data_IF_762216414579
#
_entry.id   IF_762216414579
#
_cell.length_a   1.000
_cell.length_b   1.000
_cell.length_c   1.000
_cell.angle_alpha   90.00
_cell.angle_beta   90.00
_cell.angle_gamma   90.00
#
_symmetry.space_group_name_H-M   'P 1'
#
loop_
_entity.id
_entity.type
_entity.pdbx_description
1 polymer ?
#
# COMPACT_ATOMS: atom_id res chain seq x y z
N UNK A 1 -5.66 24.81 -18.03
CA UNK A 1 -6.36 24.71 -16.68
C UNK A 1 -7.04 26.01 -16.87
N UNK A 2 -7.08 27.17 -17.33
CA UNK A 2 -8.16 27.92 -17.51
C UNK A 2 -9.35 27.78 -18.75
N UNK A 3 -8.53 27.53 -19.83
CA UNK A 3 -9.55 26.99 -21.04
C UNK A 3 -10.43 25.64 -20.21
N UNK A 4 -10.02 24.67 -19.37
CA UNK A 4 -10.60 23.23 -19.36
C UNK A 4 -11.75 24.00 -18.24
N UNK A 5 -11.60 24.53 -17.15
CA UNK A 5 -12.30 25.58 -16.28
C UNK A 5 -13.52 25.56 -17.02
N UNK A 6 -13.27 26.64 -17.84
CA UNK A 6 -13.95 27.32 -18.83
C UNK A 6 -15.35 26.28 -19.73
N UNK A 7 -14.59 25.44 -20.35
CA UNK A 7 -15.73 24.07 -21.09
C UNK A 7 -16.27 23.54 -20.55
N UNK A 8 -15.62 23.02 -18.83
CA UNK A 8 -16.09 21.75 -17.84
C UNK A 8 -17.09 22.21 -17.27
N UNK A 9 -16.91 23.83 -16.66
CA UNK A 9 -17.78 24.67 -15.95
C UNK A 9 -17.97 23.93 -14.56
N UNK A 10 -16.79 23.03 -13.85
CA UNK A 10 -17.41 22.28 -13.02
C UNK A 10 -17.89 22.97 -11.38
N UNK A 11 -18.73 22.51 -10.58
CA UNK A 11 -18.92 22.54 -9.87
C UNK A 11 -17.73 22.90 -8.28
N UNK A 12 -16.95 21.52 -8.80
CA UNK A 12 -15.93 21.11 -7.75
C UNK A 12 -14.34 20.60 -8.20
N UNK A 13 -13.53 20.95 -7.72
CA UNK A 13 -12.32 20.12 -8.51
C UNK A 13 -11.16 19.92 -7.40
N UNK A 14 -10.89 18.56 -7.39
CA UNK A 14 -10.50 17.81 -6.83
C UNK A 14 -8.80 17.21 -7.15
N UNK A 15 -8.02 17.53 -6.31
CA UNK A 15 -6.67 17.34 -6.46
C UNK A 15 -5.80 15.94 -5.92
N UNK A 16 -5.65 15.15 -6.49
CA UNK A 16 -5.05 13.97 -5.59
C UNK A 16 -3.49 14.14 -5.52
N UNK A 17 -2.95 14.64 -5.84
CA UNK A 17 -1.19 15.12 -5.62
C UNK A 17 -0.78 15.14 -7.22
N UNK A 18 0.49 14.75 -7.19
CA UNK A 18 1.23 15.09 -8.73
C UNK A 18 1.43 16.77 -8.82
N UNK A 19 2.16 16.30 -9.95
CA UNK A 19 2.48 18.34 -10.82
C UNK A 19 1.12 18.30 -11.28
N UNK A 20 0.70 17.89 -11.76
CA UNK A 20 -0.94 17.89 -13.06
C UNK A 20 -1.65 18.51 -12.32
N UNK A 21 -2.10 17.96 -11.08
CA UNK A 21 -2.96 18.85 -10.31
C UNK A 21 -3.06 19.82 -9.89
N UNK A 22 -1.93 20.49 -9.64
CA UNK A 22 -1.64 22.08 -9.22
C UNK A 22 -1.97 23.15 -9.90
N UNK A 23 -1.86 23.52 -10.81
CA UNK A 23 -2.12 24.18 -12.27
C UNK A 23 -3.31 24.05 -11.94
N UNK A 24 -3.86 23.15 -11.99
CA UNK A 24 -5.67 22.47 -11.82
C UNK A 24 -6.52 23.56 -11.33
N UNK A 25 -5.84 22.84 -9.57
CA UNK A 25 -6.38 22.87 -8.43
C UNK A 25 -6.41 24.97 -8.01
N UNK A 26 -5.61 25.18 -8.57
CA UNK A 26 -5.16 26.82 -8.03
C UNK A 26 -6.08 27.36 -8.79
N UNK A 27 -5.92 26.97 -10.23
CA UNK A 27 -6.86 27.72 -11.44
C UNK A 27 -8.21 27.41 -10.72
N UNK A 28 -8.70 26.63 -10.16
CA UNK A 28 -10.39 26.91 -9.60
C UNK A 28 -10.36 27.35 -8.94
N UNK A 29 -9.41 27.41 -7.24
CA UNK A 29 -9.72 28.46 -6.58
C UNK A 29 -9.49 29.63 -6.73
N UNK A 30 -8.45 29.84 -7.31
CA UNK A 30 -8.50 31.33 -7.57
C UNK A 30 -9.87 32.11 -8.40
N UNK A 31 -10.50 31.15 -9.22
CA UNK A 31 -12.33 31.31 -10.05
C UNK A 31 -13.29 31.22 -8.91
N UNK A 32 -13.30 30.90 -7.61
CA UNK A 32 -14.19 30.95 -6.80
C UNK A 32 -14.68 29.44 -6.94
N UNK A 33 -14.23 28.62 -7.56
CA UNK A 33 -14.74 26.98 -7.87
C UNK A 33 -14.69 26.41 -6.63
N UNK A 34 -15.28 25.30 -6.05
CA UNK A 34 -14.94 24.84 -4.81
C UNK A 34 -13.82 23.46 -5.24
N UNK A 35 -12.97 23.69 -3.94
CA UNK A 35 -12.34 23.03 -3.98
C UNK A 35 -11.32 22.13 -3.18
N UNK A 36 -11.02 21.11 -3.36
CA UNK A 36 -10.72 19.79 -2.50
C UNK A 36 -8.97 19.61 -2.83
N UNK A 37 -8.49 18.74 -2.17
CA UNK A 37 -7.43 18.06 -2.03
C UNK A 37 -7.29 16.78 -1.56
N UNK A 38 -6.64 15.66 -1.84
CA UNK A 38 -6.46 14.59 -0.85
C UNK A 38 -5.03 13.77 -1.01
N UNK A 39 -4.40 14.15 0.21
CA UNK A 39 -3.12 13.21 0.70
C UNK A 39 -3.18 12.18 1.09
N UNK A 40 -2.41 11.37 0.38
CA UNK A 40 -2.22 9.63 0.49
C UNK A 40 -1.35 9.39 1.70
N UNK A 41 -0.44 9.87 1.44
CA UNK A 41 1.09 9.43 2.29
C UNK A 41 1.48 10.59 3.76
N UNK A 42 1.89 9.73 4.55
CA UNK A 42 2.26 10.34 5.90
C UNK A 42 3.21 11.61 6.11
N UNK A 43 3.63 11.82 4.44
CA UNK A 43 4.61 12.86 4.21
C UNK A 43 4.00 13.34 2.95
N UNK A 44 3.74 14.68 3.43
CA UNK A 44 2.78 15.45 2.02
C UNK A 44 4.08 15.46 0.72
N UNK A 45 3.62 15.63 -0.60
CA UNK A 45 3.74 15.96 -1.24
C UNK A 45 4.06 17.42 -1.93
N UNK A 46 4.91 17.58 -2.25
CA UNK A 46 5.23 19.45 -2.82
C UNK A 46 3.65 19.92 -3.20
N UNK A 47 2.75 19.49 -4.11
CA UNK A 47 2.14 20.03 -4.88
C UNK A 47 0.61 20.47 -3.91
N UNK A 48 0.73 19.40 -2.90
CA UNK A 48 -0.57 19.35 -1.67
C UNK A 48 -0.39 20.25 -0.85
N UNK A 49 1.32 20.29 -0.42
CA UNK A 49 1.59 21.75 0.43
C UNK A 49 1.46 23.25 -0.29
N UNK A 50 1.82 23.14 -1.37
CA UNK A 50 1.25 24.29 -2.08
C UNK A 50 -0.09 24.51 -2.16
N UNK A 51 -0.79 23.81 -2.35
CA UNK A 51 -2.21 23.99 -2.98
C UNK A 51 -3.06 24.29 -0.92
N UNK A 52 -2.54 23.10 -0.51
CA UNK A 52 -3.23 23.88 0.99
C UNK A 52 -3.83 25.00 1.54
N UNK A 53 -3.14 25.63 1.36
CA UNK A 53 -3.54 26.99 1.74
C UNK A 53 -4.77 27.93 0.95
N UNK A 54 -4.76 27.53 -0.37
CA UNK A 54 -5.38 27.85 -1.31
C UNK A 54 -6.86 27.21 -1.13
N UNK A 55 -7.08 25.98 -0.90
CA UNK A 55 -8.29 25.01 -1.52
C UNK A 55 -9.35 25.10 -0.18
N UNK A 56 -10.34 24.96 -0.08
CA UNK A 56 -11.65 25.18 0.16
C UNK A 56 -11.58 23.88 1.66
N UNK A 57 -10.82 22.81 1.29
CA UNK A 57 -10.98 21.43 2.48
C UNK A 57 -9.55 20.93 2.01
N UNK A 58 -9.07 20.17 2.75
CA UNK A 58 -7.87 19.21 2.70
C UNK A 58 -8.27 18.06 3.09
N UNK A 59 -8.14 16.56 2.48
CA UNK A 59 -7.82 15.20 3.20
C UNK A 59 -6.70 14.73 3.69
N UNK A 60 -6.52 14.27 4.97
CA UNK A 60 -5.23 13.99 4.78
C UNK A 60 -5.99 12.47 5.30
N UNK A 61 -4.88 10.91 4.89
CA UNK A 61 -5.01 10.01 5.10
C UNK A 61 -4.65 9.37 6.53
N UNK A 62 -3.66 10.18 6.82
CA UNK A 62 -3.08 9.57 8.02
C UNK A 62 -2.70 10.61 8.55
N UNK A 63 -3.25 10.82 10.81
CA UNK A 63 -2.91 12.05 11.07
C UNK A 63 -1.59 13.26 11.24
N UNK A 64 -0.45 12.07 10.75
CA UNK A 64 1.28 12.83 10.49
C UNK A 64 1.18 13.57 9.62
N UNK A 65 0.66 14.00 8.71
CA UNK A 65 0.33 14.46 7.30
C UNK A 65 -0.13 15.83 7.88
N UNK A 66 -1.23 16.14 8.42
CA UNK A 66 -1.68 17.03 8.71
C UNK A 66 -1.04 18.76 9.40
N UNK A 67 -0.18 18.59 10.20
CA UNK A 67 1.01 19.79 10.91
C UNK A 67 1.56 19.93 9.46
N UNK A 68 2.39 19.00 8.53
CA UNK A 68 2.96 19.31 7.34
C UNK A 68 2.35 19.94 6.13
N UNK A 69 0.98 19.69 6.12
CA UNK A 69 0.26 20.21 5.00
C UNK A 69 0.30 22.02 5.04
N UNK A 70 0.26 22.45 6.51
CA UNK A 70 0.90 23.43 6.59
C UNK A 70 -0.64 24.82 6.54
N UNK A 71 -2.24 23.80 6.71
CA UNK A 71 -3.33 24.20 6.81
C UNK A 71 -4.71 23.11 7.76
N UNK A 72 -3.75 23.04 8.94
CA UNK A 72 -4.51 22.17 9.53
C UNK A 72 -6.03 22.72 10.15
N UNK A 73 -6.36 23.79 10.17
CA UNK A 73 -7.49 24.34 10.26
C UNK A 73 -8.77 23.68 9.55
N UNK A 74 -8.37 23.73 8.19
CA UNK A 74 -9.47 22.78 7.37
C UNK A 74 -8.94 21.70 6.81
N UNK A 75 -8.03 20.47 7.39
CA UNK A 75 -7.53 19.12 7.20
C UNK A 75 -8.57 18.27 8.04
N UNK A 76 -9.10 17.33 7.14
CA UNK A 76 -9.69 16.44 7.80
C UNK A 76 -9.15 14.92 7.35
N UNK A 77 -8.97 14.21 8.68
CA UNK A 77 -8.29 12.94 8.98
C UNK A 77 -9.55 11.77 8.31
N UNK A 78 -9.37 11.21 6.82
CA UNK A 78 -9.79 10.70 6.40
C UNK A 78 -10.15 9.43 5.92
N UNK A 79 -8.28 8.88 6.35
CA UNK A 79 -8.25 7.46 5.47
C UNK A 79 -7.91 7.72 3.73
N UNK A 80 -7.10 6.41 3.54
CA UNK A 80 -6.95 6.19 2.09
C UNK A 80 -8.83 5.33 1.90
N UNK A 81 -8.77 5.85 0.76
CA UNK A 81 -10.10 5.07 -0.10
C UNK A 81 -9.33 3.67 -0.38
N UNK A 82 -10.32 2.49 0.00
CA UNK A 82 -10.06 1.24 -0.24
C UNK A 82 -11.23 0.44 -0.69
N UNK A 83 -11.09 -0.35 -1.75
CA UNK A 83 -12.04 -0.87 -2.78
C UNK A 83 -12.66 -1.79 -1.72
N UNK A 84 -14.30 -1.66 -2.00
CA UNK A 84 -15.28 -2.45 -1.34
C UNK A 84 -14.52 -4.11 -1.23
N UNK A 85 -14.63 -4.31 -2.56
CA UNK A 85 -14.02 -5.72 -2.61
C UNK A 85 -13.25 -6.01 -1.93
N UNK A 86 -12.27 -5.66 -1.27
CA UNK A 86 -10.85 -5.80 -0.15
C UNK A 86 -12.12 -6.40 1.41
N UNK A 87 -12.88 -5.30 1.54
CA UNK A 87 -13.57 -5.76 2.57
C UNK A 87 -14.39 -6.69 2.99
N UNK A 88 -14.91 -7.14 1.57
CA UNK A 88 -15.80 -8.25 1.12
C UNK A 88 -15.26 -9.74 1.49
N UNK A 89 -13.86 -9.68 0.33
CA UNK A 89 -12.82 -10.82 0.21
C UNK A 89 -12.43 -11.07 1.86
N UNK A 90 -12.15 -9.96 2.88
CA UNK A 90 -11.81 -10.11 4.06
C UNK A 90 -12.59 -11.72 4.79
N UNK A 91 -14.16 -11.29 4.76
CA UNK A 91 -14.65 -12.45 5.32
C UNK A 91 -14.79 -14.03 4.47
N UNK A 92 -13.98 -13.90 3.69
CA UNK A 92 -14.15 -15.10 2.66
C UNK A 92 -12.74 -16.07 2.97
N UNK A 93 -11.70 -15.24 3.94
CA UNK A 93 -10.67 -15.58 4.02
C UNK A 93 -10.12 -17.41 4.10
N UNK A 94 -11.05 -18.00 4.76
CA UNK A 94 -11.52 -19.61 4.81
C UNK A 94 -11.62 -20.33 3.56
N UNK A 95 -12.84 -19.72 2.77
CA UNK A 95 -12.36 -20.16 1.16
C UNK A 95 -11.67 -20.00 0.23
N UNK A 96 -11.16 -18.76 1.06
CA UNK A 96 -10.30 -18.83 -0.19
C UNK A 96 -9.03 -19.41 -0.39
N UNK A 97 -8.63 -19.72 1.06
CA UNK A 97 -7.47 -20.75 1.53
C UNK A 97 -7.89 -21.99 0.94
N UNK A 98 -8.17 -22.86 1.50
CA UNK A 98 -9.29 -23.76 1.06
C UNK A 98 -8.96 -23.63 -0.78
N UNK A 99 -9.40 -23.04 -1.35
CA UNK A 99 -9.48 -22.89 -2.88
C UNK A 99 -7.29 -22.64 -2.99
N UNK A 100 -6.65 -22.34 -2.51
CA UNK A 100 -5.68 -22.15 -2.66
C UNK A 100 -4.78 -23.23 -2.47
N UNK A 101 -5.56 -24.22 -1.70
CA UNK A 101 -5.12 -25.53 -1.30
C UNK A 101 -3.95 -25.27 -0.18
N UNK A 102 -4.27 -24.03 0.56
CA UNK A 102 -2.95 -23.33 1.54
C UNK A 102 -2.85 -24.66 2.91
N UNK A 103 -4.46 -25.12 2.76
CA UNK A 103 -4.17 -25.98 4.34
C UNK A 103 -3.97 -24.97 5.58
N UNK A 104 -2.64 -25.63 6.40
CA UNK A 104 -2.19 -25.30 7.58
C UNK A 104 -1.24 -24.24 7.60
N UNK A 105 -0.48 -24.32 6.13
CA UNK A 105 0.09 -23.36 6.08
C UNK A 105 0.37 -22.37 6.20
N UNK A 106 1.85 -21.47 6.45
CA UNK A 106 2.03 -19.49 6.31
C UNK A 106 1.61 -19.15 4.73
N UNK A 107 0.08 -18.36 4.71
CA UNK A 107 0.53 -18.05 3.48
C UNK A 107 1.04 -16.72 2.96
N UNK A 108 2.20 -16.34 2.48
CA UNK A 108 3.33 -15.27 2.46
C UNK A 108 2.77 -14.32 1.03
N UNK A 109 2.24 -13.46 0.96
CA UNK A 109 2.46 -12.98 -0.40
C UNK A 109 3.21 -11.83 -0.65
N UNK A 110 3.70 -12.00 -1.61
CA UNK A 110 5.24 -10.82 -1.81
C UNK A 110 4.71 -10.05 -3.51
N UNK A 111 5.45 -8.87 -3.30
CA UNK A 111 5.43 -8.05 -5.01
C UNK A 111 5.76 -6.84 -4.55
N UNK A 112 6.39 -6.46 -5.75
CA UNK A 112 7.37 -5.05 -5.77
C UNK A 112 6.16 -3.69 -6.65
N UNK A 113 5.08 -4.15 -7.02
CA UNK A 113 3.79 -3.29 -7.41
C UNK A 113 4.35 -3.97 -8.77
N UNK A 114 3.12 -2.75 -9.78
CA UNK A 114 2.33 -3.21 -10.82
C UNK A 114 3.48 -3.68 -12.07
N UNK A 115 5.18 -2.68 -11.85
CA UNK A 115 5.94 -2.87 -12.97
C UNK A 115 7.23 -4.13 -12.36
N UNK A 116 7.08 -4.26 -11.23
CA UNK A 116 8.07 -5.22 -10.46
C UNK A 116 9.24 -4.03 -9.62
N UNK A 117 9.93 -4.74 -8.75
CA UNK A 117 11.16 -4.20 -7.98
C UNK A 117 12.02 -5.03 -8.66
N UNK A 118 13.03 -4.47 -8.95
CA UNK A 118 14.34 -5.55 -9.07
C UNK A 118 15.12 -6.22 -7.67
N UNK A 119 15.31 -5.21 -6.68
CA UNK A 119 15.66 -5.67 -5.78
C UNK A 119 14.81 -6.75 -4.68
N UNK A 120 13.54 -5.98 -4.93
CA UNK A 120 12.52 -7.08 -3.69
C UNK A 120 12.39 -8.18 -4.61
N UNK A 121 12.52 -8.54 -6.15
CA UNK A 121 12.62 -9.82 -6.66
C UNK A 121 13.84 -10.48 -6.08
N UNK A 122 15.06 -9.92 -6.62
CA UNK A 122 16.51 -10.52 -5.96
C UNK A 122 16.23 -11.69 -4.42
N UNK A 123 15.69 -10.68 -4.01
CA UNK A 123 15.74 -11.29 -2.11
C UNK A 123 14.49 -12.00 -2.02
N UNK A 124 13.91 -11.93 -2.50
CA UNK A 124 12.39 -12.57 -2.54
C UNK A 124 13.06 -14.34 -3.49
N UNK A 125 13.50 -14.67 -4.14
CA UNK A 125 14.10 -15.55 -4.62
C UNK A 125 14.81 -16.36 -3.28
N UNK A 126 16.06 -15.47 -3.18
CA UNK A 126 16.92 -15.87 -1.66
C UNK A 126 15.85 -16.56 -0.87
N UNK A 127 14.71 -15.99 -0.52
CA UNK A 127 13.77 -16.58 0.33
C UNK A 127 12.94 -17.57 -0.54
N UNK A 128 12.94 -17.65 -1.11
CA UNK A 128 12.31 -18.57 -1.93
C UNK A 128 12.73 -19.95 -1.99
N UNK A 129 14.24 -19.99 -2.62
CA UNK A 129 15.18 -20.72 -2.06
C UNK A 129 15.68 -21.48 -0.66
N UNK A 130 15.59 -20.91 -0.09
CA UNK A 130 15.67 -21.16 1.70
C UNK A 130 14.16 -21.62 1.81
N UNK A 131 12.82 -21.33 1.54
CA UNK A 131 11.60 -21.64 2.04
C UNK A 131 11.63 -23.23 1.46
N UNK A 132 12.40 -23.67 0.22
CA UNK A 132 11.72 -25.11 -0.39
C UNK A 132 13.38 -25.85 0.18
N UNK A 133 14.14 -25.48 0.37
CA UNK A 133 15.34 -25.60 0.88
C UNK A 133 15.15 -26.42 2.48
N UNK A 134 14.55 -25.83 2.96
CA UNK A 134 13.99 -26.04 4.38
C UNK A 134 13.15 -26.91 4.34
N UNK A 135 12.29 -26.93 3.61
CA UNK A 135 10.98 -27.29 3.64
C UNK A 135 10.53 -26.69 4.80
N UNK A 136 9.58 -25.31 4.42
CA UNK A 136 9.31 -24.34 5.69
C UNK A 136 7.84 -24.91 4.97
N UNK A 137 6.50 -24.87 6.12
CA UNK A 137 5.14 -25.41 5.63
C UNK A 137 4.19 -24.10 5.47
N UNK A 138 5.42 -23.10 4.03
CA UNK A 138 4.22 -22.30 3.73
C UNK A 138 3.92 -22.39 2.12
N UNK A 139 2.49 -21.36 1.73
CA UNK A 139 2.68 -21.39 0.65
C UNK A 139 3.22 -19.95 0.36
N UNK A 140 3.89 -19.67 -0.92
CA UNK A 140 4.62 -18.58 -1.08
C UNK A 140 3.81 -18.18 -2.78
N UNK A 141 3.20 -16.77 -2.54
CA UNK A 141 2.54 -16.09 -3.93
C UNK A 141 3.71 -14.93 -4.27
N UNK A 142 4.13 -15.17 -5.42
CA UNK A 142 5.38 -13.78 -5.40
C UNK A 142 4.84 -13.35 -7.01
N UNK A 143 4.24 -11.88 -7.14
CA UNK A 143 4.53 -11.34 -8.39
C UNK A 143 5.79 -10.44 -8.80
N UNK A 144 5.89 -10.77 -9.47
CA UNK A 144 7.38 -10.63 -9.93
C UNK A 144 7.49 -9.04 -10.89
N UNK A 145 6.29 -8.34 -11.47
CA UNK A 145 5.86 -7.42 -12.28
C UNK A 145 6.12 -7.70 -13.65
N UNK A 146 5.71 -6.42 -14.80
CA UNK A 146 5.81 -6.71 -15.79
C UNK A 146 7.63 -7.19 -16.37
N UNK A 147 8.56 -5.84 -15.79
CA UNK A 147 9.51 -6.11 -16.00
C UNK A 147 10.83 -7.33 -15.21
N UNK A 148 10.36 -8.11 -14.57
CA UNK A 148 10.80 -8.96 -13.19
C UNK A 148 10.74 -10.58 -13.73
N UNK A 149 10.12 -10.61 -14.60
CA UNK A 149 9.46 -12.04 -14.89
C UNK A 149 10.93 -12.92 -15.39
N UNK A 150 11.69 -12.29 -16.35
CA UNK A 150 12.93 -12.68 -16.88
C UNK A 150 14.30 -12.78 -15.66
N UNK A 151 14.52 -11.92 -15.28
CA UNK A 151 14.88 -11.53 -14.04
C UNK A 151 14.61 -13.11 -12.81
N UNK A 152 13.44 -12.98 -12.76
CA UNK A 152 13.20 -14.11 -11.45
C UNK A 152 13.02 -15.63 -12.43
N UNK A 153 13.02 -16.37 -13.56
CA UNK A 153 13.52 -17.38 -14.08
C UNK A 153 14.84 -17.82 -14.28
N UNK A 154 15.90 -16.76 -14.12
CA UNK A 154 17.11 -16.94 -14.34
C UNK A 154 17.73 -16.93 -13.04
N UNK A 155 17.17 -15.98 -11.96
CA UNK A 155 17.36 -16.55 -10.29
C UNK A 155 16.83 -17.90 -9.77
N UNK A 156 15.64 -18.38 -10.23
CA UNK A 156 15.30 -19.61 -9.86
C UNK A 156 15.93 -20.62 -10.54
N UNK A 157 16.44 -20.76 -11.85
CA UNK A 157 17.69 -21.70 -12.21
C UNK A 157 19.14 -21.11 -11.50
N UNK A 158 19.41 -20.30 -10.74
CA UNK A 158 20.68 -19.84 -10.23
C UNK A 158 20.72 -20.38 -9.09
N UNK A 159 19.26 -20.43 -8.22
CA UNK A 159 19.52 -20.39 -6.76
C UNK A 159 18.90 -21.83 -6.80
N UNK A 160 18.47 -22.59 -7.76
CA UNK A 160 18.18 -24.13 -7.52
C UNK A 160 16.61 -24.39 -6.48
N UNK A 161 15.78 -23.49 -7.09
CA UNK A 161 14.23 -23.42 -6.78
C UNK A 161 13.32 -23.20 -7.68
N UNK A 162 11.80 -23.66 -8.04
CA UNK A 162 11.41 -24.03 -8.83
C UNK A 162 9.37 -23.42 -8.51
N UNK A 163 9.21 -23.49 -9.09
CA UNK A 163 7.47 -22.84 -8.81
C UNK A 163 6.59 -24.16 -8.83
N UNK A 164 5.79 -24.44 -7.98
CA UNK A 164 4.82 -25.92 -7.53
C UNK A 164 4.04 -25.43 -6.17
N UNK A 165 3.57 -26.33 -5.84
CA UNK A 165 2.40 -26.53 -4.55
C UNK A 165 2.99 -25.38 -3.43
N UNK A 166 4.15 -25.54 -3.06
CA UNK A 166 4.46 -24.42 -2.00
C UNK A 166 4.78 -23.20 -2.76
N UNK A 167 5.05 -22.92 -4.00
CA UNK A 167 5.72 -21.47 -4.92
C UNK A 167 4.55 -21.50 -5.84
N UNK A 168 3.89 -19.95 -5.83
CA UNK A 168 3.19 -19.68 -7.12
C UNK A 168 4.02 -18.30 -7.26
N UNK A 169 4.35 -18.51 -9.02
CA UNK A 169 5.14 -17.16 -9.60
C UNK A 169 3.99 -16.98 -10.33
N UNK A 170 3.91 -15.62 -10.20
CA UNK A 170 2.84 -14.54 -11.54
C UNK A 170 3.37 -13.53 -11.83
N UNK A 171 3.45 -12.66 -13.16
CA UNK A 171 4.04 -11.68 -13.37
C UNK A 171 2.61 -10.69 -12.69
N UNK A 172 1.87 -10.51 -12.87
CA UNK A 172 1.04 -9.85 -11.99
C UNK A 172 -0.05 -10.49 -11.33
N UNK A 173 -0.80 -9.98 -10.40
CA UNK A 173 -1.67 -10.55 -9.75
C UNK A 173 -3.12 -9.66 -9.78
N UNK A 174 -3.68 -10.39 -10.79
CA UNK A 174 -5.18 -9.57 -10.88
C UNK A 174 -6.35 -9.71 -9.62
N UNK A 175 -6.39 -11.01 -8.91
CA UNK A 175 -7.71 -11.12 -8.29
C UNK A 175 -6.67 -10.38 -6.65
N UNK A 176 -5.77 -9.24 -6.50
CA UNK A 176 -5.13 -8.34 -5.28
C UNK A 176 -5.87 -8.91 -3.71
N UNK A 177 -7.33 -8.24 -3.87
CA UNK A 177 -8.19 -8.94 -2.94
C UNK A 177 -8.21 -10.21 -1.75
N UNK A 178 -8.61 -10.95 -3.11
CA UNK A 178 -8.45 -12.72 -2.31
C UNK A 178 -7.25 -12.66 -2.22
N UNK A 179 -6.46 -12.27 -2.64
CA UNK A 179 -4.49 -12.77 -2.33
C UNK A 179 -4.45 -12.15 -1.00
N UNK A 180 -4.29 -10.85 -0.86
CA UNK A 180 -4.66 -10.11 0.34
C UNK A 180 -5.44 -11.14 1.93
N UNK A 181 -6.70 -11.29 1.85
CA UNK A 181 -7.29 -12.03 2.67
C UNK A 181 -6.84 -13.19 2.45
N UNK A 182 -6.00 -13.74 1.90
CA UNK A 182 -5.85 -15.32 2.21
C UNK A 182 -4.24 -15.45 3.14
N UNK A 183 -3.68 -13.88 2.89
CA UNK A 183 -1.70 -13.77 3.64
C UNK A 183 -2.26 -13.80 4.98
N UNK A 184 -1.11 -14.56 5.71
CA UNK A 184 -0.82 -14.39 6.76
C UNK A 184 0.36 -13.15 7.10
N UNK A 185 1.11 -13.20 6.06
CA UNK A 185 2.45 -12.48 5.83
C UNK A 185 2.59 -11.35 4.21
N UNK A 186 2.79 -10.55 4.55
CA UNK A 186 2.81 -9.66 3.06
C UNK A 186 3.86 -9.23 2.74
N UNK A 187 5.00 -9.24 1.75
CA UNK A 187 5.79 -8.30 1.50
C UNK A 187 6.21 -7.70 0.62
N UNK A 188 6.21 -6.43 0.78
CA UNK A 188 5.82 -5.34 -0.76
C UNK A 188 6.79 -4.07 -0.26
N UNK A 189 6.24 -3.23 -1.46
CA UNK A 189 6.98 -1.86 -0.95
C UNK A 189 6.07 -0.95 -0.45
N UNK A 190 6.17 0.28 0.44
CA UNK A 190 5.34 0.87 1.17
C UNK A 190 4.27 1.74 0.61
N UNK A 191 3.57 1.65 -0.72
CA UNK A 191 2.82 2.91 -1.67
C UNK A 191 1.86 2.89 -0.68
N UNK A 192 1.07 3.97 -0.09
CA UNK A 192 -0.14 4.67 0.55
C UNK A 192 -1.23 3.39 0.33
N UNK A 193 -2.08 3.40 -0.63
CA UNK A 193 -3.14 2.31 -0.73
C UNK A 193 -2.73 0.60 -0.82
N UNK A 194 -1.69 0.32 -1.22
CA UNK A 194 -0.96 -0.89 -0.55
C UNK A 194 -1.25 -1.28 1.23
N UNK A 195 -0.52 -0.29 1.54
CA UNK A 195 -0.80 0.04 3.23
C UNK A 195 -1.93 0.17 3.46
N UNK A 196 -3.08 1.09 3.23
CA UNK A 196 -4.28 1.16 3.58
C UNK A 196 -4.93 -0.44 3.19
N UNK A 197 -4.69 -1.17 2.25
CA UNK A 197 -5.59 -2.25 2.00
C UNK A 197 -4.87 -3.19 3.03
N UNK A 198 -3.84 -3.42 3.37
CA UNK A 198 -3.24 -4.26 4.29
C UNK A 198 -3.49 -3.62 6.06
N UNK A 199 -3.97 -2.47 6.02
CA UNK A 199 -4.47 -2.17 7.24
C UNK A 199 -6.41 -2.98 7.61
N UNK A 200 -6.92 -2.40 6.53
CA UNK A 200 -8.13 -2.96 5.86
C UNK A 200 -8.44 -4.77 6.36
N UNK A 201 -7.48 -5.16 6.17
CA UNK A 201 -7.53 -6.49 5.68
C UNK A 201 -6.66 -7.43 7.21
N UNK A 202 -6.16 -6.55 7.80
CA UNK A 202 -5.68 -6.69 9.05
C UNK A 202 -4.26 -7.49 8.92
N UNK A 203 -3.56 -7.06 8.06
CA UNK A 203 -2.10 -8.05 7.72
C UNK A 203 -0.95 -7.63 8.06
N UNK A 204 -0.16 -8.69 8.23
CA UNK A 204 1.28 -8.86 8.70
C UNK A 204 2.11 -7.79 7.56
N UNK A 205 3.34 -7.62 8.12
CA UNK A 205 4.48 -6.91 6.40
C UNK A 205 5.45 -6.70 6.95
N UNK A 206 6.31 -7.53 6.19
CA UNK A 206 7.35 -6.63 6.02
C UNK A 206 7.46 -5.57 4.06
N UNK A 207 7.60 -4.34 5.01
CA UNK A 207 8.21 -3.33 3.99
C UNK A 207 9.25 -2.72 3.52
N UNK A 208 9.32 -2.66 2.27
CA UNK A 208 10.58 -2.45 1.84
C UNK A 208 10.53 -1.53 0.89
N UNK A 209 10.29 0.20 1.56
CA UNK A 209 9.98 1.42 1.00
C UNK A 209 11.37 1.51 0.15
N UNK A 210 10.50 2.39 -1.16
CA UNK A 210 11.32 2.42 -2.49
C UNK A 210 12.15 4.04 -2.24
N UNK A 211 13.34 3.72 -2.67
CA UNK A 211 13.82 4.89 -2.56
C UNK A 211 14.09 5.97 -3.57
N UNK A 212 13.59 5.80 -4.70
CA UNK A 212 12.92 6.26 -5.71
C UNK A 212 11.92 6.96 -5.83
N UNK A 213 11.15 7.57 -5.01
CA UNK A 213 10.20 8.13 -4.86
C UNK A 213 10.54 9.55 -3.93
N UNK A 214 9.45 10.32 -4.38
CA UNK A 214 10.07 11.96 -4.10
C UNK A 214 9.78 12.03 -2.89
N UNK A 215 10.42 12.94 -1.98
CA UNK A 215 10.65 13.44 -0.73
C UNK A 215 9.87 11.73 0.44
N UNK A 216 11.01 11.05 -0.43
CA UNK A 216 11.34 9.61 0.46
C UNK A 216 9.66 9.16 1.05
N UNK A 217 8.30 9.30 0.77
CA UNK A 217 7.13 9.63 0.99
C UNK A 217 6.95 7.88 1.41
N UNK A 218 7.65 6.74 1.11
CA UNK A 218 7.20 5.33 1.58
C UNK A 218 7.82 5.13 2.89
N UNK A 219 9.09 5.78 2.88
CA UNK A 219 9.95 5.05 4.20
C UNK A 219 9.22 6.03 5.50
N UNK A 220 8.28 6.56 5.26
CA UNK A 220 7.66 7.71 6.27
C UNK A 220 5.93 6.87 6.10
N UNK A 221 5.67 6.45 5.27
CA UNK A 221 4.44 5.60 5.62
C UNK A 221 4.37 4.56 6.13
N UNK A 222 5.64 3.70 5.62
CA UNK A 222 5.93 2.22 6.06
C UNK A 222 6.43 2.46 7.53
N UNK A 223 6.59 3.71 8.35
CA UNK A 223 7.37 3.86 9.66
C UNK A 223 6.30 4.07 10.62
N UNK A 224 4.33 4.12 10.32
CA UNK A 224 3.61 4.70 10.75
C UNK A 224 3.43 3.04 11.08
N UNK A 225 3.28 2.25 10.61
CA UNK A 225 2.91 0.49 10.23
C UNK A 225 3.56 -0.10 11.58
N UNK A 226 5.18 0.33 11.33
CA UNK A 226 6.10 -0.05 12.17
C UNK A 226 6.08 0.38 13.77
N UNK A 227 5.70 1.67 14.00
CA UNK A 227 5.20 2.72 15.15
C UNK A 227 4.26 1.85 15.99
N UNK A 228 3.32 1.06 14.95
CA UNK A 228 2.11 0.76 15.56
C UNK A 228 2.17 -0.82 15.76
N UNK A 229 3.68 -1.18 15.74
CA UNK A 229 3.92 -3.21 15.99
C UNK A 229 3.12 -3.50 14.63
N UNK A 230 2.64 -3.22 13.29
CA UNK A 230 2.01 -3.70 12.50
C UNK A 230 3.01 -4.50 11.60
N UNK A 231 4.08 -3.44 11.42
CA UNK A 231 5.22 -3.77 10.39
C UNK A 231 6.33 -4.30 10.73
N UNK A 232 7.42 -5.24 10.06
CA UNK A 232 8.98 -4.57 10.40
C UNK A 232 9.23 -3.62 8.28
N UNK A 233 10.23 -2.72 8.93
CA UNK A 233 10.58 -2.29 7.76
C UNK A 233 11.80 -2.30 7.73
N UNK A 234 12.31 -2.75 6.51
CA UNK A 234 13.61 -2.87 5.91
C UNK A 234 13.99 -1.99 4.70
N UNK A 235 14.83 -1.23 5.01
CA UNK A 235 15.38 0.03 3.90
C UNK A 235 16.26 -0.64 3.11
N UNK A 236 16.02 -0.43 1.48
CA UNK A 236 16.77 -1.14 0.39
C UNK A 236 17.89 -1.29 0.68
N UNK A 237 18.91 -0.04 1.09
CA UNK A 237 20.64 0.08 1.32
C UNK A 237 21.00 -0.98 2.18
N UNK A 238 19.84 -1.57 3.29
CA UNK A 238 20.33 -3.11 4.38
C UNK A 238 19.64 -4.09 3.84
N UNK A 239 18.88 -4.31 2.72
CA UNK A 239 18.40 -5.08 1.98
C UNK A 239 19.01 -6.51 1.78
N UNK A 240 19.18 -7.33 1.89
CA UNK A 240 20.02 -8.67 1.85
C UNK A 240 19.18 -9.89 1.69
N UNK A 241 19.24 -10.65 1.31
CA UNK A 241 18.34 -12.03 1.29
C UNK A 241 18.67 -12.59 2.45
N UNK A 242 19.54 -12.40 2.94
CA UNK A 242 19.64 -13.03 4.22
C UNK A 242 19.42 -12.36 5.62
N UNK A 243 19.33 -11.14 5.23
CA UNK A 243 18.13 -10.10 6.15
C UNK A 243 17.06 -10.51 5.52
N UNK A 244 16.19 -11.14 4.80
CA UNK A 244 15.18 -11.48 4.66
C UNK A 244 14.58 -12.03 5.25
N UNK A 245 15.54 -13.35 4.88
CA UNK A 245 15.22 -14.49 5.21
C UNK A 245 15.07 -14.57 7.03
N UNK A 246 16.52 -14.04 7.56
CA UNK A 246 16.26 -14.09 8.78
C UNK A 246 15.25 -13.35 9.26
N UNK A 247 14.30 -12.59 9.15
CA UNK A 247 13.63 -11.54 9.49
C UNK A 247 11.88 -12.70 9.42
N UNK A 248 11.74 -12.99 8.12
CA UNK A 248 10.75 -14.30 7.90
C UNK A 248 10.58 -15.24 8.66
N UNK A 249 12.44 -15.83 9.26
CA UNK A 249 12.08 -17.35 9.93
C UNK A 249 12.19 -16.61 11.11
N UNK A 250 12.13 -15.30 11.47
CA UNK A 250 11.90 -15.18 13.39
C UNK A 250 10.65 -14.98 13.49
N UNK A 251 10.12 -14.14 12.25
CA UNK A 251 8.47 -14.12 12.59
C UNK A 251 7.49 -15.40 12.51
N UNK A 252 8.26 -16.44 11.55
CA UNK A 252 7.94 -17.14 11.69
C UNK A 252 7.45 -18.67 13.48
N UNK A 253 8.88 -18.34 13.79
CA UNK A 253 9.37 -19.04 14.59
C UNK A 253 8.46 -18.40 16.13
N UNK A 254 8.11 -17.46 15.99
CA UNK A 254 6.86 -16.94 17.22
C UNK A 254 5.45 -17.10 16.99
N UNK A 255 4.97 -18.12 17.78
CA UNK A 255 3.67 -18.33 17.77
C UNK A 255 2.74 -17.20 18.09
N UNK A 256 1.75 -17.16 17.20
CA UNK A 256 0.73 -16.16 17.18
C UNK A 256 1.60 -14.09 16.62
N UNK A 257 2.44 -14.40 16.32
CA UNK A 257 2.91 -13.27 15.83
C UNK A 257 2.73 -12.45 15.13
N UNK A 258 2.31 -13.37 13.77
CA UNK A 258 1.61 -12.33 12.61
C UNK A 258 0.32 -11.73 13.03
N UNK A 259 -0.23 -12.75 13.93
CA UNK A 259 -1.62 -12.24 14.36
C UNK A 259 -1.54 -11.35 14.87
N UNK A 260 -0.85 -11.29 15.46
CA UNK A 260 -1.02 -9.76 16.29
C UNK A 260 -0.34 -8.78 15.49
N UNK A 261 0.82 -8.56 14.84
CA UNK A 261 0.81 -7.67 13.97
C UNK A 261 -0.35 -7.30 13.12
N UNK A 262 -1.11 -8.41 12.35
CA UNK A 262 -1.75 -8.01 11.90
C UNK A 262 -3.69 -7.46 12.69
N UNK A 263 -3.96 -7.88 14.14
CA UNK A 263 -4.49 -7.05 14.94
C UNK A 263 -4.19 -5.41 14.95
N UNK A 264 -2.80 -5.23 15.16
CA UNK A 264 -2.21 -4.00 15.06
C UNK A 264 -2.73 -2.78 13.67
N UNK A 265 -2.19 -3.75 12.99
CA UNK A 265 -2.40 -2.96 11.45
C UNK A 265 -4.15 -3.12 11.30
N UNK A 266 -5.11 -3.55 11.55
CA UNK A 266 -6.22 -3.31 11.94
C UNK A 266 -6.88 -2.16 12.64
N UNK A 267 -5.74 -2.05 13.30
CA UNK A 267 -6.88 -0.83 14.03
C UNK A 267 -6.10 0.66 13.73
N UNK A 268 -5.39 1.31 12.98
CA UNK A 268 -4.64 2.24 11.59
C UNK A 268 -6.09 2.36 10.70
N UNK A 269 -6.94 1.23 10.42
CA UNK A 269 -7.35 1.19 8.87
C UNK A 269 -9.06 2.28 9.35
N UNK A 270 -9.26 2.85 8.14
CA UNK A 270 -10.68 4.22 8.07
C UNK A 270 -11.42 2.72 7.38
N UNK A 271 -12.58 2.34 7.43
CA UNK A 271 -12.99 1.86 6.94
C UNK A 271 -14.31 2.99 6.09
N UNK A 272 -14.85 3.74 6.35
CA UNK A 272 -15.55 5.04 5.86
C UNK A 272 -15.16 6.09 5.36
N UNK A 273 -13.61 5.78 5.11
CA UNK A 273 -12.71 6.84 4.17
C UNK A 273 -13.64 7.44 2.98
N UNK A 274 -14.14 6.54 2.02
CA UNK A 274 -14.59 6.76 1.10
C UNK A 274 -15.94 7.94 1.50
N UNK A 275 -17.03 7.34 2.70
CA UNK A 275 -18.18 8.14 2.83
C UNK A 275 -17.44 9.36 3.66
N UNK A 276 -16.74 9.48 4.24
CA UNK A 276 -16.48 10.70 4.77
C UNK A 276 -15.83 11.84 3.66
N UNK A 277 -15.08 11.49 2.66
CA UNK A 277 -14.82 12.17 1.82
C UNK A 277 -16.04 12.67 1.14
N UNK A 278 -16.79 11.70 0.48
CA UNK A 278 -18.14 12.07 -0.49
C UNK A 278 -19.20 12.78 0.40
N UNK A 279 -19.42 12.50 1.91
CA UNK A 279 -20.14 13.56 2.60
C UNK A 279 -19.93 14.99 2.93
N UNK A 280 -18.25 15.23 3.06
CA UNK A 280 -17.44 16.17 3.31
C UNK A 280 -17.52 17.30 1.62
N UNK A 281 -17.46 16.91 0.54
CA UNK A 281 -17.59 17.31 -0.69
C UNK A 281 -19.08 17.48 -0.72
N UNK A 282 -20.15 16.59 -0.71
CA UNK A 282 -21.35 16.87 -1.00
C UNK A 282 -21.77 17.96 -0.09
N UNK A 283 -21.63 18.36 1.59
CA UNK A 283 -21.64 19.37 2.18
C UNK A 283 -21.03 20.63 1.49
N UNK A 284 -19.79 20.60 1.00
CA UNK A 284 -18.75 21.74 0.61
C UNK A 284 -19.77 22.11 -0.95
N UNK A 285 -20.46 21.65 -1.72
CA UNK A 285 -20.98 22.05 -2.82
C UNK A 285 -22.29 22.67 -2.74
N UNK A 286 -23.06 22.13 -1.68
CA UNK A 286 -24.28 22.44 -1.48
C UNK A 286 -24.09 23.77 -0.46
N UNK A 287 -23.19 24.58 0.25
CA UNK A 287 -22.85 25.52 1.12
C UNK A 287 -22.95 26.75 -0.11
N UNK A 288 -23.89 27.91 -0.23
CA UNK A 288 -23.38 28.64 -1.24
C UNK A 288 -22.19 29.96 -1.17
#
# INVERSE_FOLDING_TARGET
ARAMMKEVQPDLVIGCGGYVSGPVVRCAAKKGIKTAIHEQNAFPGVTNKLLAPDVDIVFAAVPAAVEKLGAPEKTQVVGNPVRPEVFEKAGERDAIRAQLGAGDRTVILSFGGSLGARRVNEVVADLCAWEQKEHKPVLHIHATGQYGVELFQNLEKEKGFAPGESLVVKEYINNMPELLAAADLVISRAGALTLAELEAEGRAAILIPSPNVAENHQYYNAMELQKAGAAVVIEEKDLTGEKLVSTVSGLLAEPGRLAAMGRNARTLSVDDSLDRIADALMKLVKTP
#
